data_IF_462946674929
#
_entry.id   IF_462946674929
#
_cell.length_a   1.000
_cell.length_b   1.000
_cell.length_c   1.000
_cell.angle_alpha   90.00
_cell.angle_beta   90.00
_cell.angle_gamma   90.00
#
_symmetry.space_group_name_H-M   'P 1'
#
loop_
_entity.id
_entity.type
_entity.pdbx_description
1 polymer ?
#
# COMPACT_ATOMS: atom_id res chain seq x y z
N UNK A 1 63.17 4.52 -6.52
CA UNK A 1 61.84 3.88 -6.51
C UNK A 1 60.93 4.97 -7.47
N UNK A 2 60.99 4.32 -8.76
CA UNK A 2 60.14 5.01 -9.91
C UNK A 2 58.80 5.23 -9.48
N UNK A 3 58.14 6.16 -10.38
CA UNK A 3 56.90 6.85 -10.16
C UNK A 3 55.98 5.73 -10.68
N UNK A 4 55.83 4.73 -11.49
CA UNK A 4 55.47 3.41 -11.93
C UNK A 4 55.45 2.50 -11.55
N UNK A 5 56.34 1.91 -10.56
CA UNK A 5 56.55 0.89 -9.68
C UNK A 5 55.26 1.72 -8.78
N UNK A 6 55.07 2.69 -7.82
CA UNK A 6 54.38 2.93 -6.76
C UNK A 6 53.11 2.91 -7.20
N UNK A 7 52.70 2.59 -8.60
CA UNK A 7 51.44 3.05 -9.31
C UNK A 7 50.79 1.62 -9.42
N UNK A 8 52.08 0.67 -9.92
CA UNK A 8 51.69 -0.83 -10.03
C UNK A 8 51.57 -1.37 -8.74
N UNK A 9 52.41 -0.65 -7.12
CA UNK A 9 51.94 -1.59 -6.78
C UNK A 9 50.61 -0.96 -6.14
N UNK A 10 50.58 -0.09 -5.98
CA UNK A 10 48.71 0.28 -5.38
C UNK A 10 47.78 -0.59 -6.14
N UNK A 11 48.46 -0.16 -7.55
CA UNK A 11 46.85 -0.94 -8.11
C UNK A 11 47.10 -2.65 -8.09
N UNK A 12 48.08 -3.36 -7.22
CA UNK A 12 48.08 -4.54 -7.01
C UNK A 12 47.49 -5.08 -5.60
N UNK A 13 47.81 -3.87 -4.67
CA UNK A 13 47.21 -3.76 -3.48
C UNK A 13 45.43 -3.58 -3.57
N UNK A 14 45.30 -2.58 -4.36
CA UNK A 14 43.87 -2.45 -4.16
C UNK A 14 42.74 -3.55 -4.66
N UNK A 15 43.44 -4.54 -5.85
CA UNK A 15 43.42 -5.79 -6.66
C UNK A 15 43.48 -7.08 -5.09
N UNK A 16 44.10 -6.72 -4.46
CA UNK A 16 44.29 -7.98 -3.23
C UNK A 16 43.24 -7.51 -2.03
N UNK A 17 43.08 -6.34 -1.64
CA UNK A 17 42.17 -5.89 -1.10
C UNK A 17 40.48 -6.10 -1.54
N UNK A 18 40.46 -6.11 -2.55
CA UNK A 18 38.86 -6.20 -3.35
C UNK A 18 39.24 -8.02 -3.21
N UNK A 19 39.56 -8.60 -3.52
CA UNK A 19 39.55 -10.13 -3.49
C UNK A 19 39.07 -10.26 -1.96
N UNK A 20 39.65 -10.04 -0.78
CA UNK A 20 39.68 -9.88 0.61
C UNK A 20 38.49 -9.72 1.04
N UNK A 21 38.00 -8.38 0.54
CA UNK A 21 36.88 -8.08 0.71
C UNK A 21 35.56 -9.04 0.39
N UNK A 22 35.13 -9.35 -1.19
CA UNK A 22 34.75 -10.20 -1.58
C UNK A 22 34.93 -12.14 -1.32
N UNK A 23 35.87 -12.34 -0.66
CA UNK A 23 36.34 -14.06 0.36
C UNK A 23 35.64 -13.31 1.87
N UNK A 24 35.76 -12.51 2.47
CA UNK A 24 34.84 -11.94 3.91
C UNK A 24 33.19 -11.74 3.46
N UNK A 25 32.86 -11.08 2.19
CA UNK A 25 31.57 -11.37 1.88
C UNK A 25 30.71 -12.47 2.03
N UNK A 26 31.71 -13.50 1.08
CA UNK A 26 31.31 -14.76 0.57
C UNK A 26 30.98 -16.03 2.28
N UNK A 27 31.93 -15.47 2.96
CA UNK A 27 32.26 -16.09 4.35
C UNK A 27 30.99 -15.97 5.03
N UNK A 28 30.70 -14.72 5.00
CA UNK A 28 29.50 -13.78 5.57
C UNK A 28 28.25 -14.04 5.49
N UNK A 29 28.00 -14.35 4.08
CA UNK A 29 26.92 -14.83 3.75
C UNK A 29 26.61 -16.95 4.18
N UNK A 30 27.16 -17.14 3.66
CA UNK A 30 27.15 -18.74 3.92
C UNK A 30 27.15 -18.79 5.62
N UNK A 31 27.94 -18.37 6.57
CA UNK A 31 27.38 -18.05 8.21
C UNK A 31 26.42 -18.28 7.89
N UNK A 32 25.71 -16.69 7.74
CA UNK A 32 23.99 -16.60 7.84
C UNK A 32 23.15 -17.25 7.30
N UNK A 33 23.39 -18.36 5.94
CA UNK A 33 22.81 -19.22 5.82
C UNK A 33 22.91 -20.39 6.43
N UNK A 34 24.05 -20.72 7.35
CA UNK A 34 24.05 -21.93 8.23
C UNK A 34 22.92 -21.96 9.23
N UNK A 35 23.45 -20.85 9.99
CA UNK A 35 22.29 -19.67 11.00
C UNK A 35 21.18 -20.03 10.90
N UNK A 36 20.32 -19.99 9.50
CA UNK A 36 19.07 -20.13 9.01
C UNK A 36 18.42 -20.86 9.08
N UNK A 37 19.68 -22.02 8.16
CA UNK A 37 19.68 -23.65 8.25
C UNK A 37 18.93 -24.30 9.98
N UNK A 38 19.63 -24.09 10.90
CA UNK A 38 19.92 -24.55 12.22
C UNK A 38 18.89 -24.15 12.61
N UNK A 39 18.20 -22.49 12.34
CA UNK A 39 17.00 -22.34 13.19
C UNK A 39 15.65 -23.20 12.81
N UNK A 40 15.64 -23.02 11.02
CA UNK A 40 14.48 -24.16 10.51
C UNK A 40 14.82 -25.26 10.49
N UNK A 41 15.58 -25.98 11.55
CA UNK A 41 15.76 -27.54 12.11
C UNK A 41 14.60 -27.58 13.65
N UNK A 42 15.44 -26.08 14.13
CA UNK A 42 14.97 -26.14 15.30
C UNK A 42 13.24 -25.80 15.55
N UNK A 43 12.86 -24.88 14.60
CA UNK A 43 11.42 -25.31 14.58
C UNK A 43 10.50 -25.97 13.99
N UNK A 44 11.27 -26.82 13.35
CA UNK A 44 10.98 -28.39 13.17
C UNK A 44 10.44 -29.46 14.55
N UNK A 45 11.52 -29.42 14.97
CA UNK A 45 11.90 -30.12 16.24
C UNK A 45 10.77 -29.67 17.16
N UNK A 46 10.63 -27.93 17.34
CA UNK A 46 9.59 -27.92 18.51
C UNK A 46 8.18 -28.24 18.18
N UNK A 47 7.95 -27.78 16.82
CA UNK A 47 6.44 -28.31 16.51
C UNK A 47 6.04 -29.91 16.10
N UNK A 48 7.29 -30.54 16.48
CA UNK A 48 7.11 -31.80 16.74
C UNK A 48 7.04 -32.46 17.98
N UNK A 49 7.61 -31.56 18.95
CA UNK A 49 7.10 -31.88 20.79
C UNK A 49 6.35 -31.65 20.84
N UNK A 50 5.44 -30.27 20.45
CA UNK A 50 4.23 -29.74 20.37
C UNK A 50 3.17 -30.61 20.19
N UNK A 51 3.36 -31.50 18.90
CA UNK A 51 2.85 -32.10 18.68
C UNK A 51 2.74 -33.61 19.21
N UNK A 52 3.71 -34.13 20.02
CA UNK A 52 3.73 -34.81 20.88
C UNK A 52 3.57 -35.02 22.53
N UNK A 53 3.37 -33.57 22.71
CA UNK A 53 2.76 -32.91 23.98
C UNK A 53 1.84 -32.62 24.15
N UNK A 54 0.77 -32.89 23.02
CA UNK A 54 -0.62 -32.56 22.73
C UNK A 54 -1.14 -33.61 23.49
N UNK A 55 -2.14 -33.20 24.18
CA UNK A 55 -3.67 -33.92 24.91
C UNK A 55 -4.15 -34.94 23.59
N UNK A 56 -4.12 -36.30 23.82
CA UNK A 56 -5.02 -37.02 22.77
C UNK A 56 -6.22 -35.96 22.19
N UNK A 57 -6.74 -35.46 21.52
CA UNK A 57 -7.88 -34.63 21.41
C UNK A 57 -9.00 -35.41 21.67
N UNK A 58 -10.15 -35.23 22.57
CA UNK A 58 -10.91 -35.71 23.40
C UNK A 58 -11.50 -35.99 22.35
N UNK A 59 -12.16 -37.34 22.41
CA UNK A 59 -13.06 -37.78 21.07
C UNK A 59 -14.33 -37.27 21.05
N UNK A 60 -14.66 -36.95 19.90
CA UNK A 60 -15.97 -35.96 20.00
C UNK A 60 -17.05 -36.73 20.80
N UNK A 61 -17.39 -35.88 21.93
CA UNK A 61 -18.70 -36.63 22.67
C UNK A 61 -19.84 -36.73 21.48
N UNK A 62 -20.74 -37.61 21.66
CA UNK A 62 -21.62 -37.85 20.93
C UNK A 62 -22.33 -36.46 20.86
N UNK A 63 -22.92 -35.95 19.58
CA UNK A 63 -23.18 -34.73 19.29
C UNK A 63 -24.39 -34.43 20.45
N UNK A 64 -24.65 -33.51 21.25
CA UNK A 64 -25.49 -33.08 22.26
C UNK A 64 -26.46 -33.03 21.66
N UNK A 65 -27.69 -33.54 21.43
CA UNK A 65 -29.12 -32.92 20.81
C UNK A 65 -29.25 -31.78 21.28
N UNK A 66 -29.26 -30.83 20.64
CA UNK A 66 -29.04 -29.30 21.16
C UNK A 66 -30.99 -29.06 21.85
N UNK A 67 -30.80 -29.60 22.74
CA UNK A 67 -31.96 -28.99 23.36
C UNK A 67 -32.24 -27.85 23.94
N UNK A 68 -32.68 -26.52 23.05
CA UNK A 68 -32.51 -25.41 23.17
C UNK A 68 -33.45 -25.27 24.52
N UNK A 69 -33.46 -25.10 25.77
CA UNK A 69 -34.13 -25.16 26.62
C UNK A 69 -34.92 -23.97 26.71
N UNK A 70 -36.02 -24.58 26.75
CA UNK A 70 -37.49 -23.02 26.18
C UNK A 70 -37.26 -22.16 28.14
N UNK A 71 -36.91 -20.73 27.17
CA UNK A 71 -37.18 -19.73 27.86
C UNK A 71 -38.44 -20.01 28.82
N UNK A 72 -38.15 -19.72 30.14
CA UNK A 72 -39.30 -19.34 30.96
C UNK A 72 -39.05 -17.99 31.07
N UNK A 73 -40.29 -17.54 30.60
CA UNK A 73 -39.87 -16.03 30.36
C UNK A 73 -40.80 -14.89 31.78
N UNK A 74 -40.08 -15.90 32.68
CA UNK A 74 -39.94 -15.29 33.70
C UNK A 74 -38.38 -14.88 34.48
N UNK A 75 -37.62 -13.65 34.55
CA UNK A 75 -36.86 -12.97 35.64
C UNK A 75 -35.32 -13.46 34.67
N UNK A 76 -35.23 -12.55 33.38
CA UNK A 76 -33.73 -12.16 33.31
C UNK A 76 -34.08 -10.25 33.15
N UNK A 77 -35.01 -9.45 33.85
CA UNK A 77 -35.15 -8.01 34.20
C UNK A 77 -33.52 -7.57 34.31
N UNK A 78 -32.57 -7.48 33.10
CA UNK A 78 -31.92 -7.12 32.85
C UNK A 78 -31.27 -5.28 33.29
N UNK A 79 -31.28 -4.91 34.41
CA UNK A 79 -30.98 -3.72 35.01
C UNK A 79 -30.56 -2.49 33.64
N UNK A 80 -30.90 -1.90 33.33
CA UNK A 80 -30.71 -1.12 32.25
C UNK A 80 -29.32 -0.14 32.24
N UNK A 81 -29.34 0.17 33.34
CA UNK A 81 -28.41 1.09 34.39
C UNK A 81 -26.81 0.51 33.66
N UNK A 82 -27.00 -0.98 34.57
CA UNK A 82 -26.30 -1.78 34.67
C UNK A 82 -25.17 -1.73 33.59
N UNK A 83 -26.29 -2.55 32.05
CA UNK A 83 -25.78 -2.80 31.08
C UNK A 83 -25.42 -1.39 30.51
N UNK A 84 -25.90 0.12 30.21
CA UNK A 84 -25.71 1.17 30.07
C UNK A 84 -24.01 1.35 30.40
N UNK A 85 -23.64 1.48 31.51
CA UNK A 85 -22.40 1.46 32.22
C UNK A 85 -21.26 0.23 31.74
N UNK A 86 -21.94 -0.59 31.69
CA UNK A 86 -20.79 -1.68 31.14
C UNK A 86 -20.37 -1.18 29.50
N UNK A 87 -21.20 -0.93 28.61
CA UNK A 87 -21.02 -0.75 27.40
C UNK A 87 -20.01 1.19 27.33
N UNK A 88 -20.79 1.77 27.84
CA UNK A 88 -19.78 3.05 28.05
C UNK A 88 -18.31 2.24 28.37
N UNK A 89 -17.65 1.31 29.66
CA UNK A 89 -16.51 1.42 30.02
C UNK A 89 -16.14 0.86 28.95
N UNK A 90 -16.59 -0.22 28.18
CA UNK A 90 -16.24 -0.86 27.22
C UNK A 90 -15.69 -0.27 26.07
N UNK A 91 -16.70 1.04 25.63
CA UNK A 91 -16.30 1.70 24.29
C UNK A 91 -14.97 2.85 24.61
N UNK A 92 -14.94 3.04 26.07
CA UNK A 92 -13.93 3.97 26.44
C UNK A 92 -12.24 2.89 26.65
N UNK A 93 -12.42 1.98 26.92
CA UNK A 93 -11.26 1.14 26.90
C UNK A 93 -11.45 1.24 25.17
N UNK A 94 -11.98 0.74 24.09
CA UNK A 94 -11.72 0.79 22.99
C UNK A 94 -10.88 1.81 22.58
N UNK A 95 -11.13 3.12 22.89
CA UNK A 95 -10.91 4.06 22.24
C UNK A 95 -9.49 4.73 23.05
N UNK A 96 -9.36 4.13 24.13
CA UNK A 96 -8.08 4.42 24.82
C UNK A 96 -6.65 3.69 24.26
N UNK A 97 -7.21 2.20 23.89
CA UNK A 97 -6.66 1.27 23.18
C UNK A 97 -6.45 1.36 21.86
N UNK A 98 -6.92 2.48 21.01
CA UNK A 98 -6.81 2.93 19.81
C UNK A 98 -5.71 3.67 19.69
N UNK A 99 -5.95 4.94 20.82
CA UNK A 99 -5.17 6.00 21.10
C UNK A 99 -3.69 5.59 21.61
N UNK A 100 -3.93 4.80 22.29
CA UNK A 100 -2.68 3.93 22.67
C UNK A 100 -1.17 3.04 21.45
N UNK A 101 -2.28 2.85 20.78
CA UNK A 101 -1.88 1.69 19.34
C UNK A 101 -1.75 2.97 18.71
N UNK A 102 -2.32 4.10 18.19
CA UNK A 102 -1.63 5.41 17.75
C UNK A 102 -0.42 6.02 18.06
N UNK A 103 -0.25 6.07 19.30
CA UNK A 103 0.81 6.90 19.99
C UNK A 103 2.30 5.96 19.98
N UNK A 104 1.40 4.52 20.13
CA UNK A 104 2.97 3.51 19.65
C UNK A 104 3.25 3.22 18.18
N UNK A 105 2.34 3.64 16.92
CA UNK A 105 2.91 3.89 15.98
C UNK A 105 3.39 5.23 15.53
N UNK A 106 3.31 6.32 16.14
CA UNK A 106 4.03 7.51 15.88
C UNK A 106 4.94 7.65 16.81
N UNK A 107 5.61 6.90 18.00
CA UNK A 107 6.87 6.61 18.21
C UNK A 107 7.92 5.38 17.49
N UNK A 108 7.39 4.81 17.11
CA UNK A 108 8.12 3.83 16.41
C UNK A 108 8.49 4.59 14.78
N UNK A 109 7.66 5.68 14.46
CA UNK A 109 7.69 6.51 13.35
C UNK A 109 9.07 7.00 13.58
N UNK A 110 8.93 7.72 14.91
CA UNK A 110 10.10 9.08 14.93
C UNK A 110 11.31 8.45 15.52
N UNK A 111 11.84 7.33 16.37
CA UNK A 111 12.29 6.32 16.41
C UNK A 111 13.52 6.09 15.09
N UNK A 112 12.25 5.44 13.77
CA UNK A 112 13.08 4.76 12.75
C UNK A 112 13.15 6.36 11.95
N UNK A 113 12.84 7.72 12.05
CA UNK A 113 13.20 8.62 11.37
C UNK A 113 14.75 8.63 11.91
N UNK A 114 14.54 9.00 13.26
CA UNK A 114 15.87 8.89 13.80
C UNK A 114 17.35 8.48 13.53
N UNK A 115 17.23 6.98 13.35
CA UNK A 115 17.76 5.73 12.65
C UNK A 115 18.22 6.03 11.60
N UNK A 116 17.26 7.05 10.75
CA UNK A 116 17.78 6.72 9.13
C UNK A 116 18.34 8.46 9.35
N UNK A 117 18.71 9.19 10.52
CA UNK A 117 19.28 10.58 10.49
C UNK A 117 18.19 11.68 9.79
N UNK A 118 17.19 11.16 10.38
CA UNK A 118 15.82 12.21 10.22
C UNK A 118 15.46 12.75 9.10
N UNK A 119 16.09 11.76 7.97
CA UNK A 119 15.60 11.66 6.35
C UNK A 119 14.02 10.87 6.31
N UNK A 120 13.27 11.16 5.61
CA UNK A 120 11.99 10.36 5.01
C UNK A 120 12.54 9.72 3.48
N UNK A 121 12.26 8.49 3.91
CA UNK A 121 12.77 7.35 2.83
C UNK A 121 11.17 6.90 2.30
N UNK A 122 10.50 6.67 1.05
CA UNK A 122 9.45 6.15 0.35
C UNK A 122 9.66 4.61 1.00
N UNK A 123 10.61 3.71 1.51
CA UNK A 123 10.65 2.37 1.84
C UNK A 123 9.80 2.71 3.73
N UNK A 124 10.02 3.79 4.42
CA UNK A 124 9.43 4.34 5.76
C UNK A 124 8.37 4.24 5.48
N UNK A 125 7.76 5.61 4.62
CA UNK A 125 6.42 5.68 3.91
C UNK A 125 5.44 4.78 3.79
N UNK A 126 6.24 3.39 3.00
CA UNK A 126 5.10 2.14 2.69
C UNK A 126 4.82 1.81 3.35
N UNK A 127 5.84 1.84 4.86
CA UNK A 127 5.33 0.86 5.66
C UNK A 127 4.76 1.27 7.34
N UNK A 128 4.50 2.20 6.99
CA UNK A 128 3.08 3.19 7.78
C UNK A 128 2.06 4.46 7.31
N UNK A 129 1.88 3.91 5.94
CA UNK A 129 0.57 4.18 5.01
C UNK A 129 1.00 5.60 5.14
N UNK A 130 1.81 6.14 4.84
CA UNK A 130 2.18 8.11 4.79
C UNK A 130 2.69 8.25 3.62
N UNK A 131 2.48 9.25 3.34
CA UNK A 131 3.55 9.79 2.24
C UNK A 131 4.96 10.52 3.14
N UNK A 132 6.17 10.09 1.61
CA UNK A 132 7.27 10.61 2.44
C UNK A 132 7.11 12.12 2.79
N UNK A 133 6.43 12.98 2.11
CA UNK A 133 6.29 14.55 2.56
C UNK A 133 6.10 14.70 3.82
N UNK A 134 4.54 13.89 4.48
CA UNK A 134 3.79 14.13 5.41
C UNK A 134 4.61 13.37 6.59
N UNK A 135 5.85 12.59 6.37
CA UNK A 135 7.03 12.06 7.30
C UNK A 135 7.61 12.95 7.60
N UNK A 136 8.43 13.77 6.76
CA UNK A 136 9.07 14.86 6.77
C UNK A 136 8.48 15.98 7.41
N UNK A 137 7.40 16.47 6.82
CA UNK A 137 7.07 17.71 7.73
C UNK A 137 6.52 17.45 8.84
N UNK A 138 6.32 15.89 9.88
CA UNK A 138 6.11 15.55 10.90
C UNK A 138 7.43 15.67 11.86
N UNK A 139 7.71 14.52 11.42
CA UNK A 139 9.26 13.80 12.11
C UNK A 139 10.68 14.35 11.45
N UNK A 140 11.08 15.10 10.19
CA UNK A 140 11.92 15.76 9.89
C UNK A 140 12.15 16.72 9.91
N UNK A 141 14.04 16.84 10.46
CA UNK A 141 14.69 17.53 11.19
C UNK A 141 15.17 18.24 9.68
N UNK A 142 14.94 18.15 8.43
CA UNK A 142 16.07 18.70 7.36
C UNK A 142 15.08 19.25 6.49
N UNK A 143 15.21 20.53 6.11
CA UNK A 143 14.12 21.36 5.34
C UNK A 143 14.67 21.01 3.59
N UNK A 144 16.07 21.11 3.76
CA UNK A 144 16.38 20.79 2.49
C UNK A 144 15.61 19.44 1.40
N UNK A 145 15.40 18.30 2.22
CA UNK A 145 14.90 17.04 2.21
C UNK A 145 13.22 17.43 1.63
N UNK A 146 12.65 18.14 2.34
CA UNK A 146 11.41 18.56 2.46
C UNK A 146 11.34 18.87 0.81
N UNK A 147 11.93 20.36 0.32
CA UNK A 147 11.93 20.73 -0.77
C UNK A 147 12.01 19.37 -1.76
N UNK A 148 13.43 18.98 -1.66
CA UNK A 148 13.45 17.59 -3.04
C UNK A 148 11.84 17.09 -2.84
N UNK A 149 11.74 16.66 -1.97
CA UNK A 149 10.43 15.40 -1.90
C UNK A 149 9.15 16.26 -2.91
N UNK A 150 9.37 17.41 -2.71
CA UNK A 150 7.79 18.72 -3.07
C UNK A 150 8.23 18.70 -4.43
N UNK A 151 9.35 18.91 -5.26
CA UNK A 151 9.68 18.57 -6.38
C UNK A 151 9.75 17.56 -6.90
N UNK A 152 10.57 16.93 -6.46
CA UNK A 152 10.14 15.26 -6.74
C UNK A 152 8.33 14.97 -7.40
N UNK A 153 7.62 14.91 -6.40
CA UNK A 153 6.11 15.29 -6.63
C UNK A 153 5.58 15.90 -7.47
N UNK A 154 5.76 17.22 -7.95
CA UNK A 154 5.39 17.83 -8.79
C UNK A 154 6.14 17.48 -9.95
N UNK A 155 7.53 16.93 -10.23
CA UNK A 155 8.01 16.33 -11.39
C UNK A 155 6.62 14.89 -11.67
N UNK A 156 6.72 13.75 -10.41
CA UNK A 156 5.92 13.53 -11.14
C UNK A 156 4.24 12.92 -11.24
N UNK A 157 4.24 14.36 -11.02
CA UNK A 157 2.48 15.11 -11.04
C UNK A 157 2.62 15.39 -12.60
N UNK A 158 3.66 16.21 -13.10
CA UNK A 158 3.64 16.57 -15.00
C UNK A 158 3.93 15.46 -15.40
N UNK A 159 5.46 14.68 -15.11
CA UNK A 159 4.73 13.04 -15.94
C UNK A 159 4.40 12.57 -16.48
N UNK A 160 3.08 12.30 -15.19
CA UNK A 160 2.93 11.27 -15.43
C UNK A 160 1.09 11.84 -15.81
N UNK A 161 1.15 12.51 -16.47
CA UNK A 161 -0.34 13.55 -16.70
C UNK A 161 -0.14 14.08 -18.07
N UNK A 162 1.56 13.45 -18.83
CA UNK A 162 1.66 14.46 -20.58
C UNK A 162 0.71 13.56 -21.45
N UNK A 163 0.05 13.81 -21.87
CA UNK A 163 -1.13 13.40 -23.16
C UNK A 163 -0.40 13.23 -24.03
N UNK A 164 0.20 12.09 -24.77
CA UNK A 164 0.82 11.96 -26.13
C UNK A 164 -0.19 11.93 -27.24
N UNK A 165 -0.08 13.01 -27.92
CA UNK A 165 -0.60 12.56 -29.62
C UNK A 165 -0.08 12.19 -30.46
N UNK A 166 -0.07 11.07 -31.20
CA UNK A 166 0.35 10.44 -32.35
C UNK A 166 -0.37 10.56 -33.82
N UNK A 167 0.40 11.33 -34.65
CA UNK A 167 -0.10 11.35 -35.87
C UNK A 167 0.97 10.61 -36.59
N UNK A 168 0.06 10.07 -37.28
CA UNK A 168 0.74 9.28 -38.77
C UNK A 168 2.75 9.44 -38.79
N UNK A 169 2.99 10.32 -38.20
CA UNK A 169 4.95 10.97 -38.85
C UNK A 169 5.18 11.31 -37.67
N UNK A 170 4.62 12.06 -36.28
CA UNK A 170 5.15 12.92 -35.52
C UNK A 170 4.64 12.50 -34.33
N UNK A 171 5.02 12.44 -33.04
CA UNK A 171 4.77 12.26 -31.75
C UNK A 171 5.26 13.73 -31.20
N UNK A 172 4.04 14.36 -30.36
CA UNK A 172 4.34 15.58 -29.54
C UNK A 172 3.07 15.33 -28.35
N UNK A 173 3.86 16.02 -27.50
CA UNK A 173 3.03 16.73 -26.31
C UNK A 173 1.61 17.36 -26.45
N UNK A 174 0.56 16.58 -25.99
CA UNK A 174 -0.56 17.50 -26.05
C UNK A 174 -0.18 19.08 -25.51
N UNK A 175 -0.75 20.49 -25.95
CA UNK A 175 -1.29 21.94 -25.13
C UNK A 175 -1.58 21.43 -24.09
N UNK A 176 -2.12 22.17 -23.59
CA UNK A 176 -3.24 22.27 -22.48
C UNK A 176 -4.41 22.70 -23.05
N UNK A 177 -4.52 23.50 -23.64
CA UNK A 177 -6.09 23.27 -24.15
C UNK A 177 -6.50 21.87 -24.72
N UNK A 178 -5.54 20.96 -25.62
CA UNK A 178 -5.64 19.47 -25.97
C UNK A 178 -6.23 18.76 -24.69
N UNK A 179 -5.44 18.97 -23.83
CA UNK A 179 -5.70 18.10 -22.63
C UNK A 179 -6.82 18.26 -22.14
N UNK A 180 -7.78 19.69 -21.97
CA UNK A 180 -8.90 19.65 -21.54
C UNK A 180 -9.81 19.43 -22.38
N UNK A 181 -9.96 19.47 -23.89
CA UNK A 181 -10.41 19.37 -24.74
C UNK A 181 -10.36 17.61 -24.35
N UNK A 182 -9.49 16.54 -24.13
CA UNK A 182 -9.52 15.06 -24.32
C UNK A 182 -10.09 14.64 -23.07
N UNK A 183 -9.82 15.36 -21.53
CA UNK A 183 -10.49 15.01 -20.69
C UNK A 183 -11.75 15.00 -20.25
N UNK A 184 -12.43 16.43 -21.53
CA UNK A 184 -14.09 16.68 -21.16
C UNK A 184 -14.61 15.55 -22.21
N UNK A 185 -13.48 14.60 -23.24
CA UNK A 185 -14.35 14.16 -24.07
C UNK A 185 -14.18 12.71 -23.59
N UNK A 186 -13.06 12.50 -22.28
CA UNK A 186 -13.20 11.38 -21.39
C UNK A 186 -13.99 11.39 -20.83
N UNK A 187 -14.99 12.65 -20.12
CA UNK A 187 -15.71 12.32 -19.01
C UNK A 187 -17.27 12.02 -19.75
N UNK A 188 -17.27 12.42 -20.90
CA UNK A 188 -18.64 12.60 -21.99
C UNK A 188 -18.57 10.69 -22.40
N UNK A 189 -17.68 10.52 -22.25
CA UNK A 189 -17.45 8.64 -22.78
C UNK A 189 -18.12 7.70 -21.75
N UNK A 190 -16.79 8.38 -20.75
CA UNK A 190 -17.66 7.58 -19.17
C UNK A 190 -19.18 7.31 -19.21
N UNK A 191 -19.63 8.89 -19.06
CA UNK A 191 -21.11 8.70 -18.84
C UNK A 191 -21.68 8.18 -20.20
N UNK A 192 -21.13 8.19 -21.30
CA UNK A 192 -22.10 7.64 -22.59
C UNK A 192 -21.96 5.97 -22.16
N UNK A 193 -20.73 5.26 -21.89
CA UNK A 193 -20.60 3.93 -21.63
C UNK A 193 -21.41 3.85 -20.37
N UNK A 194 -21.34 4.13 -19.43
CA UNK A 194 -22.59 4.12 -17.99
C UNK A 194 -23.70 4.22 -18.21
N UNK A 195 -24.69 4.85 -19.76
CA UNK A 195 -25.89 4.80 -19.79
C UNK A 195 -26.00 3.07 -21.11
N UNK A 196 -25.02 3.40 -21.89
CA UNK A 196 -25.45 2.39 -22.92
C UNK A 196 -24.80 1.33 -22.45
N UNK A 197 -23.57 0.70 -21.83
CA UNK A 197 -22.89 -0.57 -21.35
C UNK A 197 -22.57 -0.15 -20.15
N UNK A 198 -24.25 -0.60 -19.16
CA UNK A 198 -23.84 -1.10 -17.78
C UNK A 198 -23.10 -2.40 -17.60
N UNK A 199 -22.29 -1.93 -16.66
CA UNK A 199 -21.35 -3.15 -16.47
C UNK A 199 -22.28 -4.26 -15.69
N UNK A 200 -22.12 -5.71 -15.75
CA UNK A 200 -23.18 -6.70 -15.62
C UNK A 200 -23.50 -6.27 -14.12
N UNK A 201 -24.14 -6.63 -13.46
CA UNK A 201 -24.13 -6.79 -11.72
C UNK A 201 -23.23 -8.22 -11.45
N UNK A 202 -22.53 -7.55 -11.02
CA UNK A 202 -21.50 -8.59 -10.01
C UNK A 202 -22.33 -8.66 -8.81
N UNK A 203 -23.40 -9.48 -8.51
CA UNK A 203 -24.05 -10.13 -7.57
C UNK A 203 -24.21 -8.72 -6.56
N UNK A 204 -25.51 -7.82 -6.64
CA UNK A 204 -26.13 -8.28 -5.15
C UNK A 204 -27.50 -7.34 -5.47
N UNK A 205 -29.14 -7.85 -4.43
CA UNK A 205 -29.83 -7.46 -4.29
C UNK A 205 -30.30 -6.10 -4.47
N UNK A 206 -31.79 -6.10 -5.43
CA UNK A 206 -32.87 -5.26 -5.75
C UNK A 206 -32.90 -4.20 -4.09
N UNK A 207 -32.61 -3.32 -4.22
CA UNK A 207 -33.02 -2.57 -3.51
C UNK A 207 -33.74 -0.86 -4.31
N UNK A 208 -35.51 -1.15 -4.28
CA UNK A 208 -36.06 -0.02 -5.39
C UNK A 208 -35.85 1.36 -4.22
N UNK A 209 -35.43 2.46 -5.18
CA UNK A 209 -36.29 3.96 -4.63
C UNK A 209 -34.43 4.43 -4.99
N UNK A 210 -34.79 5.93 -6.00
CA UNK A 210 -33.89 7.13 -6.48
C UNK A 210 -33.93 7.40 -7.55
N UNK A 211 -34.66 7.52 -8.61
CA UNK A 211 -34.27 7.73 -10.05
C UNK A 211 -33.75 9.42 -9.68
N UNK A 212 -32.72 9.36 -10.18
CA UNK A 212 -31.79 10.27 -10.21
C UNK A 212 -32.19 11.14 -11.50
N UNK A 213 -32.09 12.60 -11.63
CA UNK A 213 -32.98 12.84 -12.78
C UNK A 213 -32.10 12.69 -14.43
N UNK A 214 -33.07 12.13 -15.30
CA UNK A 214 -32.58 12.01 -16.86
C UNK A 214 -32.41 12.82 -17.43
N UNK A 215 -31.42 13.63 -17.28
CA UNK A 215 -30.95 14.81 -18.20
C UNK A 215 -30.87 13.93 -19.50
N UNK A 216 -32.16 14.44 -20.96
CA UNK A 216 -32.35 13.92 -22.12
C UNK A 216 -31.54 13.68 -22.73
N UNK A 217 -30.28 14.89 -22.74
CA UNK A 217 -29.11 15.26 -24.23
C UNK A 217 -28.18 14.08 -24.16
N UNK A 218 -28.02 13.20 -23.43
CA UNK A 218 -26.98 12.31 -23.81
C UNK A 218 -26.88 10.70 -24.17
N UNK A 219 -28.26 10.93 -25.47
CA UNK A 219 -28.49 9.65 -26.35
C UNK A 219 -26.81 9.36 -27.52
N UNK A 220 -26.45 10.66 -27.81
CA UNK A 220 -25.47 10.70 -29.21
C UNK A 220 -24.16 9.94 -28.09
N UNK A 221 -23.60 9.55 -29.04
CA UNK A 221 -22.36 9.54 -28.67
C UNK A 221 -21.38 10.87 -29.10
N UNK A 222 -20.32 11.02 -28.27
CA UNK A 222 -19.81 12.47 -28.06
C UNK A 222 -18.70 12.45 -29.25
N UNK A 223 -18.90 13.51 -29.89
CA UNK A 223 -18.29 13.88 -31.06
C UNK A 223 -16.37 13.95 -30.73
N UNK A 224 -15.57 13.48 -31.13
CA UNK A 224 -15.01 13.63 -30.89
C UNK A 224 -13.59 14.76 -31.25
N UNK A 225 -13.18 15.29 -30.30
CA UNK A 225 -12.21 16.95 -30.56
C UNK A 225 -11.33 16.95 -31.87
N UNK A 226 -11.58 17.96 -32.44
CA UNK A 226 -11.23 18.46 -34.01
C UNK A 226 -9.80 17.85 -34.00
N UNK A 227 -8.73 17.94 -33.50
CA UNK A 227 -7.47 17.52 -33.68
C UNK A 227 -7.51 15.81 -34.05
N UNK A 228 -8.83 15.18 -33.33
CA UNK A 228 -8.51 13.40 -33.88
C UNK A 228 -8.96 13.53 -35.44
N UNK A 229 -9.65 13.73 -36.08
CA UNK A 229 -10.00 13.72 -37.49
C UNK A 229 -9.40 12.42 -38.48
N UNK A 230 -7.94 12.86 -38.18
CA UNK A 230 -7.17 11.70 -38.79
C UNK A 230 -6.18 10.72 -37.57
N UNK A 231 -6.32 10.96 -36.08
CA UNK A 231 -5.28 10.98 -34.99
C UNK A 231 -5.30 9.55 -34.12
N UNK A 232 -4.61 9.37 -34.00
CA UNK A 232 -5.13 7.83 -32.92
C UNK A 232 -4.36 8.49 -31.65
N UNK A 233 -5.56 8.64 -30.52
CA UNK A 233 -5.19 9.33 -29.10
C UNK A 233 -4.94 8.10 -28.68
N UNK A 234 -3.48 7.59 -28.08
CA UNK A 234 -3.05 6.43 -27.39
C UNK A 234 -2.34 7.35 -26.41
N UNK A 235 -3.39 6.74 -25.47
CA UNK A 235 -3.46 7.18 -23.86
C UNK A 235 -2.38 5.77 -23.09
N UNK A 236 -1.36 6.15 -22.95
CA UNK A 236 -0.26 5.79 -22.51
C UNK A 236 -0.36 5.61 -20.90
N UNK A 237 -1.37 5.05 -20.24
CA UNK A 237 -1.43 5.17 -18.41
C UNK A 237 -0.57 3.57 -18.41
N UNK A 238 1.11 4.43 -17.70
CA UNK A 238 2.09 3.15 -17.60
C UNK A 238 1.17 3.08 -15.73
N UNK A 239 0.90 1.67 -15.88
CA UNK A 239 0.12 0.73 -14.57
C UNK A 239 1.82 0.65 -13.59
#
# INVERSE_FOLDING_TARGET
MDFEELLAQAGSNAKKLNKKVKEADREMKHEERKKMERLAVQRKIEKEELKRKAPPKPQPPPKPKFVIPKKDQTKAEVDKEQLQRFLNRHDQAKRQMELQKKQEKEELIRLRMEAMGGKANKKIAKHFGKSPIELQMRYGRDSEQLDRLIKDKEREDTDGSSITIIDDSMERTATVSEQSQIETYKRRMRNYNAIHHPAAPRGFTQIYGGGLPFDTETSSAPIPPCFCAYCRVVVVEDY
#
